data_IF_984538849157
#
_entry.id   IF_984538849157
#
_cell.length_a   1.000
_cell.length_b   1.000
_cell.length_c   1.000
_cell.angle_alpha   90.00
_cell.angle_beta   90.00
_cell.angle_gamma   90.00
#
_symmetry.space_group_name_H-M   'P 1'
#
loop_
_entity.id
_entity.type
_entity.pdbx_description
1 polymer ?
#
# COMPACT_ATOMS: atom_id res chain seq x y z
N UNK A 1 -12.54 -13.20 -9.27
CA UNK A 1 -11.63 -12.09 -8.03
C UNK A 1 -12.01 -11.09 -8.08
N UNK A 2 -12.35 -10.38 -7.33
CA UNK A 2 -12.73 -8.80 -7.18
C UNK A 2 -11.41 -8.16 -7.84
N UNK A 3 -11.82 -7.43 -8.83
CA UNK A 3 -10.84 -6.20 -9.55
C UNK A 3 -11.02 -5.27 -8.90
N UNK A 4 -9.22 -4.57 -8.15
CA UNK A 4 -8.77 -3.25 -8.61
C UNK A 4 -9.97 -1.97 -8.69
N UNK A 5 -10.85 -2.47 -9.38
CA UNK A 5 -11.82 -1.00 -9.40
C UNK A 5 -13.32 -1.49 -9.25
N UNK A 6 -13.25 -2.78 -8.75
CA UNK A 6 -14.39 -3.21 -7.46
C UNK A 6 -14.56 -2.51 -6.20
N UNK A 7 -13.21 -2.11 -5.64
CA UNK A 7 -12.73 -1.59 -4.76
C UNK A 7 -12.57 -0.20 -4.30
N UNK A 8 -13.58 0.97 -3.54
CA UNK A 8 -13.86 1.78 -3.85
C UNK A 8 -12.49 2.79 -3.46
N UNK A 9 -11.95 2.16 -2.79
CA UNK A 9 -11.00 2.54 -1.77
C UNK A 9 -9.85 2.44 -3.06
N UNK A 10 -9.80 1.86 -3.66
CA UNK A 10 -8.10 1.66 -4.72
C UNK A 10 -8.58 2.12 -6.01
N UNK A 11 -10.34 2.34 -6.31
CA UNK A 11 -10.24 3.17 -7.33
C UNK A 11 -10.20 4.90 -7.20
N UNK A 12 -10.64 5.43 -5.85
CA UNK A 12 -10.53 6.22 -5.69
C UNK A 12 -8.59 6.84 -5.00
N UNK A 13 -8.28 7.52 -6.28
CA UNK A 13 -6.63 8.18 -5.81
C UNK A 13 -6.66 8.70 -4.31
N UNK A 14 -7.59 9.66 -3.99
CA UNK A 14 -7.41 10.42 -2.46
C UNK A 14 -7.63 9.25 -1.47
N UNK A 15 -8.47 8.25 -1.12
CA UNK A 15 -8.91 7.26 -0.37
C UNK A 15 -6.78 6.43 0.06
N UNK A 16 -6.30 5.49 -1.48
CA UNK A 16 -5.55 4.96 -2.11
C UNK A 16 -4.54 6.20 -1.26
N UNK A 17 -4.39 7.22 -1.53
CA UNK A 17 -3.01 8.32 -0.98
C UNK A 17 -3.17 8.21 0.69
N UNK A 18 -4.32 8.41 1.06
CA UNK A 18 -4.77 8.46 2.29
C UNK A 18 -4.01 7.04 3.17
N UNK A 19 -4.63 6.04 2.79
CA UNK A 19 -3.89 4.76 3.21
C UNK A 19 -2.56 4.33 3.39
N UNK A 20 -1.91 5.22 2.07
CA UNK A 20 -0.48 4.57 1.99
C UNK A 20 0.11 6.02 3.00
N UNK A 21 -0.35 7.19 3.45
CA UNK A 21 0.26 7.81 3.97
C UNK A 21 0.18 8.03 5.55
N UNK A 22 -0.92 6.76 6.05
CA UNK A 22 -1.13 6.30 7.04
C UNK A 22 -0.03 4.85 7.49
N UNK A 23 0.80 4.98 6.92
CA UNK A 23 2.24 4.34 6.59
C UNK A 23 1.89 2.57 6.42
N UNK A 24 0.70 2.65 5.66
CA UNK A 24 0.24 1.19 5.60
C UNK A 24 1.27 0.94 4.19
N UNK A 25 1.78 -0.41 4.38
CA UNK A 25 2.37 -0.76 2.75
C UNK A 25 1.22 -1.91 2.03
N UNK A 26 1.52 -2.03 0.68
CA UNK A 26 0.32 -2.75 0.36
C UNK A 26 0.17 -3.62 0.41
N UNK A 27 0.93 -4.41 1.40
CA UNK A 27 0.54 -5.71 2.13
C UNK A 27 -0.78 -5.80 3.02
N UNK A 28 -0.45 -4.42 3.85
CA UNK A 28 -1.68 -4.13 4.68
C UNK A 28 -2.98 -3.55 4.31
N UNK A 29 -2.36 -2.51 3.14
CA UNK A 29 -3.56 -2.59 2.79
C UNK A 29 -4.65 -3.37 1.76
N UNK A 30 -3.81 -4.25 0.89
CA UNK A 30 -4.45 -5.96 0.60
C UNK A 30 -5.31 -6.32 1.59
N UNK A 31 -4.55 -6.60 2.73
CA UNK A 31 -5.43 -7.26 3.85
C UNK A 31 -6.20 -6.47 4.65
N UNK A 32 -5.96 -5.28 4.86
CA UNK A 32 -7.35 -4.52 5.27
C UNK A 32 -8.71 -4.59 4.26
N UNK A 33 -8.67 -4.05 3.02
CA UNK A 33 -9.22 -4.19 1.73
C UNK A 33 -9.82 -5.65 1.45
N UNK A 34 -9.06 -6.57 2.12
CA UNK A 34 -9.36 -8.47 1.79
C UNK A 34 -9.29 -7.97 0.20
N UNK A 35 -8.52 -7.49 -0.28
CA UNK A 35 -7.98 -7.97 -1.59
C UNK A 35 -6.56 -8.44 -1.83
N UNK A 36 -6.31 -8.79 -3.33
CA UNK A 36 -4.84 -9.47 -3.62
C UNK A 36 -3.57 -7.75 -3.42
N UNK A 37 -2.93 -8.10 -3.16
CA UNK A 37 -1.41 -7.30 -3.40
C UNK A 37 -1.46 -6.96 -4.50
N UNK A 38 -1.64 -7.41 -5.54
CA UNK A 38 -1.50 -7.62 -6.84
C UNK A 38 -2.18 -6.32 -7.41
N UNK A 39 -3.18 -6.49 -6.86
CA UNK A 39 -4.65 -4.90 -7.14
C UNK A 39 -4.20 -3.74 -6.57
N UNK A 40 -4.08 -4.07 -5.18
CA UNK A 40 -2.97 -2.77 -4.35
C UNK A 40 -2.41 -1.96 -5.50
N UNK A 41 -1.07 -3.16 -5.53
CA UNK A 41 0.18 -2.32 -6.99
C UNK A 41 -0.73 -1.85 -8.17
N UNK A 42 -1.41 -2.39 -8.83
CA UNK A 42 -1.88 -2.03 -10.08
C UNK A 42 -3.10 -0.86 -9.73
N UNK A 43 -3.18 -0.41 -8.81
CA UNK A 43 -4.18 0.63 -8.40
C UNK A 43 -3.02 1.96 -8.11
N UNK A 44 -2.78 1.47 -7.32
CA UNK A 44 -1.20 2.28 -7.13
C UNK A 44 -0.19 3.27 -8.23
N UNK A 45 -0.32 1.67 -9.20
CA UNK A 45 0.85 1.87 -10.65
C UNK A 45 -0.45 2.75 -11.91
N UNK A 46 -1.52 2.59 -11.58
CA UNK A 46 -2.70 3.65 -12.21
C UNK A 46 -2.65 4.92 -11.84
N UNK A 47 -2.45 4.89 -10.62
CA UNK A 47 -3.08 6.55 -10.02
C UNK A 47 -1.67 7.22 -9.74
N UNK A 48 -0.33 6.76 -10.46
CA UNK A 48 0.90 6.88 -10.31
C UNK A 48 1.37 7.29 -8.42
N UNK A 49 0.58 6.59 -7.73
CA UNK A 49 1.16 6.54 -6.20
C UNK A 49 2.12 5.87 -6.10
N UNK A 50 3.65 6.42 -5.51
CA UNK A 50 4.75 5.65 -4.95
C UNK A 50 4.79 5.44 -3.94
N UNK A 51 4.96 3.94 -2.68
CA UNK A 51 5.32 3.86 -1.60
C UNK A 51 6.19 4.62 -1.80
N UNK A 52 6.25 5.32 -0.50
CA UNK A 52 7.43 5.92 0.17
C UNK A 52 8.51 5.05 0.93
N UNK A 53 9.96 5.01 -0.02
CA UNK A 53 10.95 4.35 0.50
C UNK A 53 11.77 4.76 2.01
N UNK A 54 11.01 4.54 2.88
CA UNK A 54 12.09 4.68 4.06
C UNK A 54 13.26 4.09 4.14
N UNK A 55 14.19 4.67 3.80
CA UNK A 55 15.29 4.18 3.99
C UNK A 55 15.47 4.44 5.76
N UNK A 56 15.45 2.96 6.36
CA UNK A 56 15.67 3.11 7.41
C UNK A 56 17.36 3.18 7.70
N UNK A 57 17.76 3.57 8.93
CA UNK A 57 19.11 3.66 9.20
C UNK A 57 19.81 1.95 9.71
N UNK A 58 21.05 1.50 9.46
CA UNK A 58 21.83 0.39 9.70
C UNK A 58 20.94 0.24 11.23
N UNK A 59 20.98 0.78 12.36
CA UNK A 59 20.49 0.93 13.50
C UNK A 59 19.19 0.43 14.03
N UNK A 60 18.25 1.01 13.50
CA UNK A 60 17.12 0.34 12.89
C UNK A 60 16.70 -0.48 12.35
N UNK A 61 17.58 -0.72 11.12
CA UNK A 61 17.37 -2.12 10.68
C UNK A 61 17.37 -3.26 11.72
N UNK A 62 18.23 -3.22 12.72
CA UNK A 62 18.90 -4.54 13.90
C UNK A 62 17.83 -4.45 15.08
N UNK A 63 17.95 -3.42 15.13
CA UNK A 63 16.62 -3.90 16.25
C UNK A 63 15.06 -4.01 15.57
N UNK A 64 14.61 -4.25 14.45
CA UNK A 64 13.51 -5.00 13.60
C UNK A 64 13.54 -6.33 13.76
N UNK A 65 15.04 -6.75 13.75
CA UNK A 65 14.94 -8.42 13.29
C UNK A 65 15.82 -8.83 14.37
N UNK A 66 15.89 -8.46 15.93
CA UNK A 66 16.01 -8.71 16.99
C UNK A 66 14.38 -8.75 17.90
#
# INVERSE_FOLDING_TARGET
MKTWKDIEELAEKAALEALIEEMMTPTRIARHLNCSRDSVKTAMRHHGLKTKTFVISEEMRERLFL
#
